data_IF_826896641977
#
_entry.id   IF_826896641977
#
_cell.length_a   1.000
_cell.length_b   1.000
_cell.length_c   1.000
_cell.angle_alpha   90.00
_cell.angle_beta   90.00
_cell.angle_gamma   90.00
#
_symmetry.space_group_name_H-M   'P 1'
#
loop_
_entity.id
_entity.type
_entity.pdbx_description
1 polymer ?
#
# COMPACT_ATOMS: atom_id res chain seq x y z
N UNK A 1 -28.73 -4.08 -1.03
CA UNK A 1 -29.59 -3.40 -1.36
C UNK A 1 -28.65 -2.23 -2.26
N UNK A 2 -29.70 -2.12 -3.60
CA UNK A 2 -28.79 -1.21 -4.59
C UNK A 2 -28.45 -0.04 -4.75
N UNK A 3 -28.87 0.91 -3.69
CA UNK A 3 -28.15 1.98 -3.39
C UNK A 3 -27.44 2.00 -2.27
N UNK A 4 -27.22 0.94 -1.11
CA UNK A 4 -26.06 1.06 -0.13
C UNK A 4 -24.72 1.21 -0.80
N UNK A 5 -23.75 2.02 0.13
CA UNK A 5 -22.39 2.47 -0.33
C UNK A 5 -22.47 2.96 -1.41
N UNK A 6 -23.58 3.56 -2.33
CA UNK A 6 -23.89 4.92 -3.22
C UNK A 6 -22.88 6.29 -2.76
N UNK A 7 -22.31 7.02 -3.86
CA UNK A 7 -21.62 8.13 -3.39
C UNK A 7 -22.41 9.11 -4.15
N UNK A 8 -23.15 10.62 -3.12
CA UNK A 8 -23.13 12.05 -3.95
C UNK A 8 -21.56 12.25 -3.91
N UNK A 9 -21.53 12.75 -4.98
CA UNK A 9 -20.18 13.37 -5.14
C UNK A 9 -20.34 15.21 -5.85
N UNK A 10 -19.77 15.77 -5.14
CA UNK A 10 -19.95 17.51 -6.10
C UNK A 10 -17.68 17.45 -6.88
N UNK A 11 -18.37 18.37 -7.35
CA UNK A 11 -17.11 19.12 -8.38
C UNK A 11 -17.21 20.43 -9.09
N UNK A 12 -16.36 20.99 -9.16
CA UNK A 12 -16.53 22.15 -9.69
C UNK A 12 -15.51 22.06 -11.11
N UNK A 13 -15.09 20.99 -11.60
CA UNK A 13 -15.35 20.63 -13.11
C UNK A 13 -16.26 19.74 -13.74
N UNK A 14 -16.45 20.03 -15.13
CA UNK A 14 -17.28 19.43 -15.44
C UNK A 14 -16.71 17.57 -15.76
N UNK A 15 -15.79 17.53 -16.29
CA UNK A 15 -15.67 16.07 -15.95
C UNK A 15 -15.28 15.21 -14.65
N UNK A 16 -15.64 15.76 -13.40
CA UNK A 16 -15.40 15.33 -12.03
C UNK A 16 -13.98 14.98 -11.63
N UNK A 17 -12.65 15.49 -12.06
CA UNK A 17 -11.38 15.30 -12.03
C UNK A 17 -11.24 15.79 -10.85
N UNK A 18 -11.67 16.63 -10.06
CA UNK A 18 -11.81 17.47 -8.38
C UNK A 18 -12.52 16.85 -7.68
N UNK A 19 -13.72 15.77 -7.75
CA UNK A 19 -15.24 15.40 -7.47
C UNK A 19 -13.99 15.04 -5.73
N UNK A 20 -15.13 15.48 -4.87
CA UNK A 20 -15.20 14.58 -3.53
C UNK A 20 -16.52 14.08 -3.05
N UNK A 21 -16.43 13.34 -1.90
CA UNK A 21 -17.92 12.92 -1.51
C UNK A 21 -18.61 13.96 -0.44
N UNK A 22 -19.68 13.97 -0.92
CA UNK A 22 -20.74 14.90 0.22
C UNK A 22 -21.75 13.85 0.85
N UNK A 23 -21.86 12.86 0.37
CA UNK A 23 -22.86 11.92 0.82
C UNK A 23 -22.58 10.03 0.57
N UNK A 24 -22.65 9.66 1.82
CA UNK A 24 -22.49 8.22 1.24
C UNK A 24 -24.11 7.54 1.76
N UNK A 25 -24.70 7.11 0.81
CA UNK A 25 -25.64 6.13 1.03
C UNK A 25 -25.56 4.95 1.91
N UNK A 26 -25.90 4.99 3.49
CA UNK A 26 -25.69 3.86 4.35
C UNK A 26 -26.70 3.18 4.48
N UNK A 27 -27.78 3.12 4.03
CA UNK A 27 -29.16 2.73 4.64
C UNK A 27 -29.83 2.89 3.03
N UNK A 28 -30.91 2.38 2.50
CA UNK A 28 -31.84 2.42 1.43
C UNK A 28 -33.07 3.24 1.75
N UNK A 29 -33.59 4.37 1.22
CA UNK A 29 -34.65 4.87 1.86
C UNK A 29 -36.26 3.67 1.91
N UNK A 30 -37.42 4.08 2.79
CA UNK A 30 -37.72 3.22 2.63
C UNK A 30 -38.78 3.51 0.84
N UNK A 31 -39.85 2.32 1.01
CA UNK A 31 -39.98 2.67 -0.19
C UNK A 31 -41.20 3.86 -0.44
N UNK A 32 -41.31 4.56 -1.23
CA UNK A 32 -42.23 6.06 -1.54
C UNK A 32 -42.04 6.81 -0.45
N UNK A 33 -41.06 7.23 -0.03
CA UNK A 33 -40.94 7.87 1.20
C UNK A 33 -39.58 8.79 0.99
N UNK A 34 -39.02 9.70 0.63
CA UNK A 34 -38.17 11.00 0.87
C UNK A 34 -37.59 10.63 2.36
N UNK A 35 -36.50 10.32 2.02
CA UNK A 35 -35.33 10.65 3.78
C UNK A 35 -34.79 12.15 3.34
N UNK A 36 -34.33 12.74 4.35
CA UNK A 36 -33.96 14.02 4.39
C UNK A 36 -32.08 13.53 5.01
N UNK A 37 -31.24 14.07 4.79
CA UNK A 37 -29.93 13.64 4.96
C UNK A 37 -29.00 15.06 4.93
N UNK A 38 -28.31 15.37 6.39
CA UNK A 38 -27.42 16.77 6.16
C UNK A 38 -26.16 16.37 6.20
N UNK A 39 -25.25 17.13 5.63
CA UNK A 39 -23.71 17.27 5.36
C UNK A 39 -23.41 17.74 5.77
N UNK A 40 -21.82 17.58 6.28
CA UNK A 40 -21.10 18.51 6.68
C UNK A 40 -19.97 19.28 6.19
N UNK A 41 -20.42 19.09 4.85
CA UNK A 41 -18.81 19.29 3.99
C UNK A 41 -19.47 21.27 3.88
N UNK A 42 -18.60 21.87 3.75
CA UNK A 42 -18.43 23.73 4.11
C UNK A 42 -17.82 23.72 1.97
N UNK A 43 -17.56 22.73 1.56
CA UNK A 43 -16.85 23.04 -0.02
C UNK A 43 -18.30 23.31 -0.87
N UNK A 44 -18.58 24.46 -1.76
CA UNK A 44 -18.81 24.44 -2.44
C UNK A 44 -18.74 23.64 -3.83
N UNK A 45 -20.00 23.51 -4.45
CA UNK A 45 -20.01 22.92 -5.96
C UNK A 45 -20.83 23.07 -6.65
N UNK A 46 -20.09 23.72 -8.01
CA UNK A 46 -20.82 23.64 -9.34
C UNK A 46 -21.62 22.31 -9.69
N UNK A 47 -21.02 20.93 -9.59
CA UNK A 47 -21.63 19.88 -10.37
C UNK A 47 -21.95 19.03 -9.30
N UNK A 48 -23.21 18.57 -9.10
CA UNK A 48 -23.20 17.29 -8.04
C UNK A 48 -23.21 15.84 -8.89
N UNK A 49 -22.87 14.86 -8.90
CA UNK A 49 -23.86 13.66 -9.19
C UNK A 49 -23.94 12.54 -8.27
N UNK A 50 -24.82 11.43 -8.66
CA UNK A 50 -24.50 10.25 -7.82
C UNK A 50 -23.89 8.93 -8.83
N UNK A 51 -23.36 8.44 -8.22
CA UNK A 51 -22.37 7.10 -8.11
C UNK A 51 -23.01 5.95 -8.18
N UNK A 52 -23.45 4.81 -8.30
CA UNK A 52 -24.38 3.63 -8.00
C UNK A 52 -22.85 2.68 -7.53
N UNK A 53 -23.20 1.51 -6.52
CA UNK A 53 -22.03 0.78 -5.86
C UNK A 53 -21.93 0.04 -7.43
N UNK A 54 -20.33 -0.84 -7.21
CA UNK A 54 -20.09 -1.33 -8.36
C UNK A 54 -21.15 -2.20 -9.17
N UNK A 55 -20.85 -2.55 -10.18
CA UNK A 55 -22.19 -3.19 -10.89
C UNK A 55 -23.28 -3.24 -10.54
N UNK A 56 -23.40 -1.97 -10.21
CA UNK A 56 -25.00 -2.11 -9.77
C UNK A 56 -26.06 -0.99 -10.68
N UNK A 57 -27.04 -1.29 -11.02
CA UNK A 57 -28.21 -0.63 -11.40
C UNK A 57 -28.87 0.66 -10.70
N UNK A 58 -28.75 1.97 -10.89
CA UNK A 58 -29.72 2.82 -10.22
C UNK A 58 -30.74 2.94 -9.76
N UNK A 59 -31.29 2.87 -8.43
CA UNK A 59 -33.09 2.39 -8.61
C UNK A 59 -33.61 4.11 -7.35
N UNK A 60 -32.96 4.94 -8.03
CA UNK A 60 -33.82 6.11 -6.95
C UNK A 60 -34.76 7.11 -8.15
N UNK A 61 -35.69 7.03 -6.95
CA UNK A 61 -36.98 7.59 -8.02
C UNK A 61 -37.20 9.44 -8.40
N UNK A 62 -36.28 9.72 -7.25
CA UNK A 62 -35.60 10.93 -7.22
C UNK A 62 -34.43 11.67 -5.93
N UNK A 63 -34.07 12.74 -5.99
CA UNK A 63 -32.84 13.27 -5.96
C UNK A 63 -32.82 14.70 -5.37
N UNK A 64 -33.20 15.24 -4.65
CA UNK A 64 -33.08 16.58 -4.40
C UNK A 64 -31.89 17.01 -3.50
N UNK A 65 -31.38 18.40 -3.78
CA UNK A 65 -30.10 19.22 -3.30
C UNK A 65 -30.48 20.22 -2.43
N UNK A 66 -30.69 20.23 -1.45
CA UNK A 66 -30.93 21.68 -0.32
C UNK A 66 -29.52 22.22 0.15
N UNK A 67 -29.11 23.61 0.06
CA UNK A 67 -27.71 24.29 0.24
C UNK A 67 -28.39 26.05 0.07
N UNK A 68 -26.81 26.49 -0.08
CA UNK A 68 -26.68 27.99 0.00
C UNK A 68 -25.53 28.08 -1.02
N UNK A 69 -25.75 29.03 -1.77
CA UNK A 69 -24.95 29.79 -2.58
C UNK A 69 -24.08 30.24 -1.57
N UNK A 70 -23.00 29.51 -1.41
CA UNK A 70 -21.52 30.28 -0.89
C UNK A 70 -20.61 29.58 -1.44
N UNK A 71 -19.42 30.54 -1.53
CA UNK A 71 -18.26 30.50 -2.01
C UNK A 71 -17.40 29.06 -1.27
N UNK A 72 -17.84 28.78 0.02
CA UNK A 72 -16.93 27.19 0.40
C UNK A 72 -15.57 27.50 0.82
N UNK A 73 -15.61 27.00 1.22
CA UNK A 73 -14.24 26.14 1.43
C UNK A 73 -14.03 24.84 1.89
N UNK A 74 -12.28 24.82 1.74
CA UNK A 74 -12.11 23.13 2.24
C UNK A 74 -11.82 22.66 3.66
N UNK A 75 -12.15 23.50 4.64
CA UNK A 75 -11.62 23.23 6.00
C UNK A 75 -12.34 22.41 6.49
N UNK A 76 -13.95 22.10 6.23
CA UNK A 76 -14.73 20.58 6.05
C UNK A 76 -15.19 19.92 5.28
N UNK A 77 -14.49 19.30 5.10
CA UNK A 77 -14.91 17.98 4.14
C UNK A 77 -15.83 16.61 4.37
N UNK A 78 -16.25 16.27 3.50
CA UNK A 78 -17.67 15.13 3.96
C UNK A 78 -16.55 13.85 4.37
N UNK A 79 -16.61 13.68 5.76
CA UNK A 79 -15.92 12.08 5.95
C UNK A 79 -16.57 10.83 6.33
N UNK A 80 -16.29 9.79 5.26
CA UNK A 80 -17.25 8.45 5.05
C UNK A 80 -17.11 7.55 6.42
N UNK A 81 -16.43 7.46 7.15
CA UNK A 81 -16.44 6.52 8.57
C UNK A 81 -15.66 7.51 9.61
N UNK A 82 -15.28 6.78 10.15
CA UNK A 82 -14.42 7.17 11.00
C UNK A 82 -12.22 7.10 10.97
N UNK A 83 -12.30 6.75 9.93
CA UNK A 83 -10.95 6.60 9.25
C UNK A 83 -11.04 7.51 8.29
N UNK A 84 -9.74 8.12 8.05
CA UNK A 84 -8.99 8.99 7.04
C UNK A 84 -9.78 8.62 5.50
N UNK A 85 -9.79 9.37 4.34
CA UNK A 85 -10.35 8.69 3.06
C UNK A 85 -9.44 9.09 2.67
N UNK A 86 -8.68 8.02 1.35
CA UNK A 86 -7.96 8.75 0.56
C UNK A 86 -8.62 8.56 -0.85
N UNK A 87 -8.81 9.74 -1.25
CA UNK A 87 -9.47 9.59 -2.99
C UNK A 87 -9.00 9.75 -4.29
N UNK A 88 -9.02 8.87 -5.29
CA UNK A 88 -8.53 8.91 -6.45
C UNK A 88 -9.66 9.31 -7.23
N UNK A 89 -9.04 10.37 -8.13
CA UNK A 89 -9.93 10.12 -9.05
C UNK A 89 -9.00 10.55 -10.25
N UNK A 90 -8.87 9.45 -11.78
CA UNK A 90 -8.26 8.71 -12.97
C UNK A 90 -8.32 10.04 -13.88
N UNK A 91 -7.16 10.10 -14.14
CA UNK A 91 -7.56 10.69 -15.77
C UNK A 91 -9.26 10.43 -16.40
N UNK A 92 -9.67 11.53 -16.74
CA UNK A 92 -11.00 10.48 -18.13
C UNK A 92 -12.03 9.26 -16.85
N UNK A 93 -11.66 9.31 -15.77
CA UNK A 93 -12.50 8.01 -15.15
C UNK A 93 -12.08 6.85 -15.50
N UNK A 94 -10.75 6.74 -16.10
CA UNK A 94 -10.24 5.61 -16.39
C UNK A 94 -10.03 4.22 -15.07
N UNK A 95 -10.49 3.30 -15.69
CA UNK A 95 -10.24 1.92 -14.46
C UNK A 95 -8.81 1.32 -14.52
N UNK A 96 -8.37 1.74 -13.19
CA UNK A 96 -6.95 0.85 -13.14
C UNK A 96 -7.07 -0.16 -13.46
N UNK A 97 -6.79 -0.65 -14.62
CA UNK A 97 -6.09 -2.51 -14.86
C UNK A 97 -5.01 -2.75 -14.86
N UNK A 98 -3.97 -1.99 -14.99
CA UNK A 98 -2.49 -2.89 -14.85
C UNK A 98 -1.63 -2.39 -13.80
N UNK A 99 -0.80 -3.07 -13.84
CA UNK A 99 0.33 -3.04 -12.60
C UNK A 99 1.96 -2.41 -12.91
N UNK A 100 1.63 -2.10 -14.66
CA UNK A 100 2.75 -1.27 -14.91
C UNK A 100 2.37 -0.25 -16.03
N UNK A 101 1.32 0.20 -16.34
CA UNK A 101 1.28 1.59 -16.60
C UNK A 101 0.14 2.63 -15.60
N UNK A 102 1.11 3.10 -15.09
CA UNK A 102 0.69 4.66 -14.32
C UNK A 102 -0.09 5.11 -14.90
N UNK A 103 -1.51 5.64 -14.25
CA UNK A 103 -2.97 6.88 -15.40
C UNK A 103 -2.33 7.52 -14.39
N UNK A 104 -2.19 8.82 -15.03
CA UNK A 104 -2.23 10.31 -13.86
C UNK A 104 -3.45 10.75 -13.08
N UNK A 105 -3.55 11.29 -11.92
CA UNK A 105 -4.71 11.11 -11.31
C UNK A 105 -4.53 12.43 -10.26
N UNK A 106 -6.00 13.05 -9.58
CA UNK A 106 -5.56 13.89 -8.65
C UNK A 106 -5.83 12.97 -7.01
N UNK A 107 -5.26 13.13 -6.42
CA UNK A 107 -5.56 12.04 -4.94
C UNK A 107 -5.91 13.46 -3.82
N UNK A 108 -6.62 13.08 -2.76
CA UNK A 108 -6.83 13.53 -2.00
C UNK A 108 -7.29 12.84 -0.87
N UNK A 109 -6.64 13.46 0.17
CA UNK A 109 -6.10 12.68 2.18
C UNK A 109 -7.25 13.64 2.66
N UNK A 110 -8.35 12.91 3.33
CA UNK A 110 -8.60 13.32 4.19
C UNK A 110 -9.01 12.60 5.38
N UNK A 111 -8.41 13.92 6.06
CA UNK A 111 -8.72 12.70 8.19
C UNK A 111 -10.27 12.74 8.27
N UNK A 112 -9.91 11.49 9.68
CA UNK A 112 -10.93 11.21 10.36
C UNK A 112 -12.17 12.31 10.66
N UNK A 113 -11.53 13.74 10.69
CA UNK A 113 -12.41 14.38 11.21
C UNK A 113 -12.71 15.38 10.04
N UNK A 114 -12.96 14.77 8.77
CA UNK A 114 -12.65 15.98 7.30
C UNK A 114 -11.81 17.17 7.13
N UNK A 115 -10.43 17.22 7.64
CA UNK A 115 -9.82 17.92 7.54
C UNK A 115 -9.24 17.46 6.01
N UNK A 116 -8.82 18.30 4.97
CA UNK A 116 -8.27 18.35 4.45
C UNK A 116 -6.79 18.48 4.25
N UNK A 117 -6.42 16.90 4.30
CA UNK A 117 -4.46 16.83 4.49
C UNK A 117 -3.80 16.64 3.51
N UNK A 118 -4.24 16.74 2.54
CA UNK A 118 -3.67 16.53 1.15
C UNK A 118 -4.29 16.65 0.14
N UNK A 119 -4.16 17.46 -1.18
CA UNK A 119 -4.72 17.61 -2.58
C UNK A 119 -3.18 17.62 -3.83
N UNK A 120 -3.46 16.80 -4.22
CA UNK A 120 -2.16 16.59 -5.44
C UNK A 120 -3.12 16.35 -6.80
N UNK A 121 -2.07 16.67 -7.86
CA UNK A 121 -2.54 16.37 -9.25
C UNK A 121 -1.11 15.57 -9.69
N UNK A 122 -1.30 15.12 -10.62
CA UNK A 122 -0.55 14.16 -11.36
C UNK A 122 0.22 13.02 -11.10
N UNK A 123 -0.57 12.86 -10.14
CA UNK A 123 -0.04 11.31 -9.18
C UNK A 123 -0.07 10.08 -10.01
N UNK A 124 0.62 9.59 -10.40
CA UNK A 124 1.28 8.33 -11.14
C UNK A 124 -0.19 7.24 -9.79
N UNK A 125 -1.10 6.72 -10.79
CA UNK A 125 -1.70 5.31 -10.06
C UNK A 125 -1.80 4.16 -10.73
N UNK A 126 -1.01 3.16 -10.12
CA UNK A 126 -1.62 1.85 -11.01
C UNK A 126 -1.83 0.62 -9.94
N UNK A 127 -1.65 -0.36 -10.59
CA UNK A 127 -2.10 -1.48 -9.57
C UNK A 127 -0.73 -2.43 -9.16
N UNK A 128 -0.44 -3.38 -7.86
CA UNK A 128 0.42 -3.88 -7.27
C UNK A 128 0.13 -5.26 -6.79
N UNK A 129 0.90 -6.02 -6.56
CA UNK A 129 0.84 -7.10 -5.92
C UNK A 129 1.03 -8.37 -6.87
N UNK A 130 1.07 -9.55 -6.81
CA UNK A 130 0.70 -10.75 -7.21
C UNK A 130 -0.24 -11.69 -6.79
N UNK A 131 -0.50 -12.44 -6.02
CA UNK A 131 -1.73 -13.11 -5.99
C UNK A 131 -3.23 -12.18 -5.89
N UNK A 132 -2.66 -11.28 -4.99
CA UNK A 132 -3.64 -9.97 -4.34
C UNK A 132 -4.01 -9.25 -5.54
N UNK A 133 -3.10 -8.92 -6.65
CA UNK A 133 -3.73 -8.41 -7.85
C UNK A 133 -4.59 -9.13 -8.94
N UNK A 134 -4.05 -10.50 -9.30
CA UNK A 134 -4.32 -11.75 -10.00
C UNK A 134 -5.90 -12.20 -9.74
N UNK A 135 -5.50 -13.11 -8.43
CA UNK A 135 -6.65 -13.45 -7.73
C UNK A 135 -8.31 -12.79 -6.87
N UNK A 136 -7.88 -11.75 -6.60
CA UNK A 136 -9.11 -11.18 -5.11
C UNK A 136 -9.90 -10.19 -6.48
N UNK A 137 -10.81 -9.64 -6.24
CA UNK A 137 -11.39 -8.91 -6.68
C UNK A 137 -11.78 -7.32 -6.00
N UNK A 138 -10.88 -7.12 -5.07
CA UNK A 138 -10.66 -5.82 -4.35
C UNK A 138 -9.11 -6.08 -4.73
N UNK A 139 -9.05 -4.77 -5.54
CA UNK A 139 -7.29 -4.47 -6.11
C UNK A 139 -6.69 -3.97 -5.49
N UNK A 140 -5.49 -4.14 -4.64
CA UNK A 140 -4.18 -3.61 -4.23
C UNK A 140 -4.05 -1.94 -5.12
N UNK A 141 -3.80 -1.10 -5.25
CA UNK A 141 -2.75 0.02 -5.91
C UNK A 141 -1.49 0.77 -4.90
N UNK A 142 -0.72 1.30 -6.15
CA UNK A 142 0.92 2.00 -5.53
C UNK A 142 0.33 3.72 -6.29
N UNK A 143 0.46 4.88 -5.15
CA UNK A 143 0.65 6.06 -5.45
C UNK A 143 1.81 6.19 -5.58
N UNK A 144 2.29 6.93 -6.61
CA UNK A 144 3.63 7.51 -6.68
C UNK A 144 3.45 9.27 -7.19
N UNK A 145 3.37 10.02 -6.02
CA UNK A 145 3.34 11.27 -6.06
C UNK A 145 4.70 12.68 -6.94
N UNK A 146 4.14 13.39 -7.42
CA UNK A 146 5.05 14.13 -8.36
C UNK A 146 6.32 14.94 -7.26
N UNK A 147 5.96 14.79 -6.11
CA UNK A 147 6.74 15.59 -5.11
C UNK A 147 6.48 14.52 -3.63
N UNK A 148 7.70 14.74 -3.09
CA UNK A 148 7.89 13.83 -1.70
C UNK A 148 6.56 13.57 -1.14
N UNK A 149 5.69 12.89 -0.46
CA UNK A 149 4.55 13.47 0.55
C UNK A 149 5.05 12.56 1.44
N UNK A 150 4.37 12.92 3.12
CA UNK A 150 4.52 12.47 4.42
C UNK A 150 2.84 12.32 4.95
N UNK A 151 1.96 11.33 4.13
CA UNK A 151 0.77 11.47 3.89
C UNK A 151 0.16 10.33 5.56
N UNK A 152 -0.41 11.11 6.34
CA UNK A 152 -1.35 10.84 7.43
C UNK A 152 -0.34 11.41 8.91
N UNK A 153 0.69 11.96 8.53
CA UNK A 153 1.93 12.07 9.59
C UNK A 153 2.92 10.91 9.37
N UNK A 154 2.59 10.15 8.12
CA UNK A 154 4.08 9.55 8.38
C UNK A 154 5.62 9.53 8.53
N UNK A 155 6.29 8.93 9.40
CA UNK A 155 7.77 9.73 9.74
C UNK A 155 8.67 10.16 8.65
N UNK A 156 8.41 9.02 7.63
CA UNK A 156 9.08 9.47 6.11
C UNK A 156 8.22 9.82 4.88
N UNK A 157 9.20 10.79 4.18
CA UNK A 157 8.64 11.34 3.26
C UNK A 157 9.17 11.14 1.89
N UNK A 158 8.60 10.33 1.18
CA UNK A 158 8.44 9.41 -0.25
C UNK A 158 7.51 9.91 -1.38
N UNK A 159 7.73 9.69 -2.47
CA UNK A 159 7.21 9.79 -3.59
C UNK A 159 5.87 8.24 -3.76
N UNK A 160 6.62 6.86 -3.18
CA UNK A 160 6.05 5.78 -3.88
C UNK A 160 5.45 5.28 -2.18
N UNK A 161 3.55 5.34 -2.39
CA UNK A 161 3.07 4.59 -1.08
C UNK A 161 2.23 3.63 -2.17
N UNK A 162 1.74 2.88 -0.73
CA UNK A 162 1.12 1.72 -1.36
C UNK A 162 -0.48 1.51 -0.71
N UNK A 163 -1.02 1.12 -1.32
CA UNK A 163 -2.86 0.92 -0.38
C UNK A 163 -3.08 -0.64 -0.63
N UNK A 164 -3.11 -1.54 0.44
CA UNK A 164 -3.05 -2.77 0.64
C UNK A 164 -4.46 -2.98 0.81
N UNK A 165 -5.26 -3.90 0.08
CA UNK A 165 -6.61 -4.79 -0.21
C UNK A 165 -6.72 -5.33 1.23
N UNK A 166 -6.07 -5.97 1.77
CA UNK A 166 -6.12 -7.15 2.34
C UNK A 166 -7.70 -7.76 2.34
N UNK A 167 -7.77 -7.64 1.07
CA UNK A 167 -8.72 -9.24 0.51
C UNK A 167 -8.68 -10.24 1.08
N UNK A 168 -8.02 -11.09 1.38
CA UNK A 168 -7.53 -12.20 2.44
C UNK A 168 -7.87 -12.35 3.67
N UNK A 169 -6.92 -11.42 4.38
CA UNK A 169 -7.61 -10.93 5.58
C UNK A 169 -9.19 -10.53 6.04
N UNK A 170 -9.89 -10.85 6.72
CA UNK A 170 -11.01 -10.82 7.06
C UNK A 170 -11.11 -9.65 8.58
N UNK A 171 -10.01 -9.99 8.99
CA UNK A 171 -10.00 -8.52 10.00
C UNK A 171 -9.52 -7.10 9.72
N UNK A 172 -8.54 -7.40 8.77
CA UNK A 172 -7.93 -6.25 8.04
C UNK A 172 -6.78 -5.68 9.24
N UNK A 173 -6.39 -6.31 9.86
CA UNK A 173 -5.68 -6.14 10.66
C UNK A 173 -4.14 -6.92 11.09
N UNK A 174 -4.42 -8.15 10.49
CA UNK A 174 -2.89 -8.94 10.25
C UNK A 174 -1.56 -8.14 9.96
N UNK A 175 -1.47 -6.88 8.89
CA UNK A 175 -0.41 -6.97 8.70
C UNK A 175 0.21 -5.53 9.89
N UNK A 176 -1.32 -4.83 10.28
CA UNK A 176 -0.77 -3.69 11.57
C UNK A 176 -0.25 -4.47 12.48
N UNK A 177 -0.87 -5.42 12.66
CA UNK A 177 -0.46 -6.29 14.57
C UNK A 177 1.59 -6.98 14.13
N UNK A 178 2.00 -7.52 12.95
CA UNK A 178 2.96 -7.96 12.78
C UNK A 178 3.73 -6.77 12.72
N UNK A 179 3.56 -5.51 12.03
CA UNK A 179 4.26 -4.60 11.92
C UNK A 179 4.56 -4.10 13.26
N UNK A 180 3.59 -3.48 14.17
CA UNK A 180 3.31 -3.50 15.67
C UNK A 180 4.43 -4.48 16.63
N UNK A 181 4.58 -6.01 16.52
CA UNK A 181 5.18 -6.92 16.67
C UNK A 181 7.15 -6.25 16.67
N UNK A 182 6.81 -6.10 15.16
CA UNK A 182 8.16 -6.26 14.41
C UNK A 182 9.03 -4.43 15.19
N UNK A 183 7.91 -3.50 15.57
CA UNK A 183 8.67 -2.08 15.94
C UNK A 183 9.17 -2.48 17.21
N UNK A 184 7.83 -3.03 18.18
CA UNK A 184 8.43 -3.63 19.48
C UNK A 184 9.89 -4.27 19.61
N UNK A 185 10.16 -5.34 18.72
CA UNK A 185 11.53 -5.87 18.50
C UNK A 185 12.32 -5.35 18.51
N UNK A 186 12.39 -4.64 17.84
CA UNK A 186 13.51 -3.58 17.54
C UNK A 186 13.92 -3.58 16.30
N UNK A 187 13.00 -3.88 15.20
CA UNK A 187 13.56 -4.11 13.39
C UNK A 187 14.20 -2.35 13.71
N UNK A 188 15.29 -2.55 12.71
CA UNK A 188 15.69 -1.01 12.26
C UNK A 188 14.86 -0.74 11.46
N UNK A 189 13.61 -1.42 10.46
CA UNK A 189 13.12 -0.14 10.18
C UNK A 189 11.56 -1.30 10.14
N UNK A 190 10.66 -0.92 10.22
CA UNK A 190 9.11 -1.06 9.96
C UNK A 190 8.42 -0.30 9.60
N UNK A 191 7.51 -0.81 8.03
CA UNK A 191 6.73 -0.19 7.31
C UNK A 191 6.00 1.31 8.20
N UNK A 192 5.61 2.16 7.98
CA UNK A 192 4.10 2.84 8.51
C UNK A 192 3.28 2.65 7.52
N UNK A 193 2.06 2.43 8.70
CA UNK A 193 0.85 1.65 8.07
C UNK A 193 -0.35 2.68 8.74
N UNK A 194 -1.49 3.10 8.19
CA UNK A 194 -2.37 3.70 8.21
C UNK A 194 -4.00 2.95 7.59
N UNK A 195 -4.68 2.55 8.82
CA UNK A 195 -6.13 1.82 8.10
C UNK A 195 -6.76 3.54 7.41
N UNK A 196 -7.23 3.39 6.38
CA UNK A 196 -7.86 4.19 5.38
C UNK A 196 -9.06 3.55 4.66
N UNK A 197 -10.44 4.67 4.11
CA UNK A 197 -11.49 4.06 3.43
C UNK A 197 -10.97 4.77 1.92
N UNK A 198 -11.15 4.13 1.17
CA UNK A 198 -10.65 4.42 -0.28
C UNK A 198 -11.86 4.52 -1.17
N UNK A 199 -11.88 5.20 -2.26
CA UNK A 199 -13.01 5.82 -2.86
C UNK A 199 -11.99 6.21 -4.21
N UNK A 200 -12.11 5.62 -5.41
CA UNK A 200 -11.81 5.59 -7.04
C UNK A 200 -12.56 5.77 -7.82
N UNK A 201 -12.81 7.02 -8.33
CA UNK A 201 -13.71 7.56 -9.04
C UNK A 201 -15.21 7.46 -8.94
N UNK A 202 -15.43 8.30 -7.69
CA UNK A 202 -16.81 8.10 -6.97
C UNK A 202 -17.30 7.06 -6.75
N UNK A 203 -16.42 5.64 -6.47
CA UNK A 203 -17.33 4.27 -6.07
C UNK A 203 -16.39 3.61 -4.71
N UNK A 204 -16.49 3.61 -3.73
CA UNK A 204 -16.18 3.09 -2.12
C UNK A 204 -15.51 1.78 -2.59
N UNK A 205 -14.17 1.92 -2.23
CA UNK A 205 -13.80 0.56 -2.64
C UNK A 205 -13.20 -0.57 -1.60
N UNK A 206 -13.84 0.23 -0.33
CA UNK A 206 -13.71 -0.37 0.98
C UNK A 206 -12.35 0.05 2.13
N UNK A 207 -12.02 -0.26 2.75
CA UNK A 207 -10.86 -0.25 4.29
C UNK A 207 -9.96 -0.80 3.46
N UNK A 208 -8.56 -0.08 3.18
CA UNK A 208 -7.16 -0.06 2.76
C UNK A 208 -6.61 -0.19 4.10
N UNK A 209 -5.16 -0.26 3.68
CA UNK A 209 -4.10 -0.06 4.72
C UNK A 209 -3.17 0.39 4.05
N UNK A 210 -3.18 1.90 4.05
CA UNK A 210 -2.42 3.32 3.32
C UNK A 210 -0.86 3.06 3.86
N UNK A 211 0.44 2.25 3.06
CA UNK A 211 1.24 1.98 3.71
C UNK A 211 2.55 2.61 2.99
N UNK A 212 3.66 2.49 3.94
CA UNK A 212 5.30 2.72 3.08
C UNK A 212 5.40 1.52 1.94
N UNK A 213 5.85 2.15 0.37
CA UNK A 213 6.64 1.26 -0.18
C UNK A 213 7.85 0.66 0.38
N UNK A 214 7.90 -0.66 0.57
CA UNK A 214 9.05 -1.03 0.59
C UNK A 214 10.60 -0.95 -0.16
N UNK A 215 11.37 0.03 0.02
CA UNK A 215 12.25 0.68 -0.78
C UNK A 215 13.47 0.99 -0.24
N UNK A 216 14.75 0.99 -0.75
CA UNK A 216 15.73 2.01 -0.31
C UNK A 216 15.90 3.27 -0.48
N UNK A 217 15.34 3.83 1.25
CA UNK A 217 15.46 5.44 0.50
C UNK A 217 15.58 6.39 2.55
N UNK A 218 15.92 7.07 2.89
CA UNK A 218 15.81 7.97 3.71
C UNK A 218 14.55 7.68 4.49
N UNK A 219 14.94 7.58 5.67
CA UNK A 219 13.84 6.16 6.50
C UNK A 219 12.85 5.79 6.24
N UNK A 220 13.24 5.27 5.77
CA UNK A 220 12.57 3.87 5.23
C UNK A 220 14.41 2.64 4.99
N UNK A 221 14.12 1.79 4.38
CA UNK A 221 15.26 0.45 4.19
C UNK A 221 16.57 1.38 4.17
N UNK A 222 17.20 0.98 5.13
CA UNK A 222 18.59 1.80 5.26
C UNK A 222 19.58 1.25 4.42
N UNK A 223 19.70 1.24 3.09
CA UNK A 223 20.00 0.43 1.91
C UNK A 223 20.70 1.58 0.84
N UNK A 224 20.51 2.80 0.92
CA UNK A 224 20.28 4.04 -0.20
C UNK A 224 21.54 3.56 -1.42
N UNK A 225 22.49 3.31 -1.04
CA UNK A 225 23.70 3.15 -1.41
C UNK A 225 24.53 1.77 -1.44
N UNK A 226 23.63 0.81 -1.38
CA UNK A 226 23.69 -0.85 -0.87
C UNK A 226 23.00 -1.47 -2.05
N UNK A 227 22.01 -2.49 -1.38
CA UNK A 227 21.18 -3.43 -1.95
C UNK A 227 19.72 -3.42 -1.07
N UNK A 228 18.64 -3.90 -1.70
CA UNK A 228 17.64 -4.08 -1.63
C UNK A 228 17.08 -5.70 -2.20
N UNK A 229 16.93 -6.66 -1.26
CA UNK A 229 16.60 -7.77 -2.14
C UNK A 229 15.59 -8.57 -1.68
N UNK A 230 14.61 -9.48 -2.37
CA UNK A 230 13.53 -9.93 -1.67
C UNK A 230 13.49 -11.68 -2.13
N UNK A 231 13.45 -12.58 -1.13
CA UNK A 231 13.34 -13.46 -1.89
C UNK A 231 12.02 -14.18 -1.74
N UNK A 232 11.53 -14.01 -3.20
CA UNK A 232 10.31 -14.45 -3.49
C UNK A 232 9.98 -15.18 -4.47
N UNK A 233 8.79 -16.14 -4.28
CA UNK A 233 8.39 -17.03 -5.21
C UNK A 233 7.88 -16.68 -6.49
N UNK A 234 8.08 -15.37 -7.28
CA UNK A 234 7.51 -14.97 -8.48
C UNK A 234 9.04 -13.99 -9.08
N UNK A 235 9.99 -14.35 -8.54
CA UNK A 235 11.24 -14.04 -8.81
C UNK A 235 11.49 -14.28 -10.47
N UNK A 236 10.89 -15.17 -10.70
CA UNK A 236 10.35 -15.73 -12.78
C UNK A 236 9.61 -14.96 -13.38
N UNK A 237 9.27 -13.55 -13.11
CA UNK A 237 8.52 -12.73 -13.42
C UNK A 237 9.45 -11.32 -13.43
N UNK A 238 10.30 -10.93 -12.76
CA UNK A 238 11.27 -10.04 -12.82
C UNK A 238 12.50 -9.73 -13.53
N UNK A 239 12.99 -8.56 -13.78
CA UNK A 239 13.93 -8.41 -15.11
C UNK A 239 15.20 -8.33 -13.98
N UNK A 240 15.32 -8.34 -12.88
CA UNK A 240 16.32 -8.36 -12.17
C UNK A 240 15.95 -9.41 -10.95
N UNK A 241 16.24 -10.52 -11.42
CA UNK A 241 16.28 -11.70 -10.54
C UNK A 241 17.39 -12.56 -10.79
N UNK A 242 17.64 -13.35 -9.94
CA UNK A 242 18.60 -14.19 -10.25
C UNK A 242 17.92 -15.37 -9.10
N UNK A 243 18.71 -16.62 -9.16
CA UNK A 243 18.89 -17.96 -8.77
C UNK A 243 19.90 -18.08 -7.72
N UNK A 244 19.86 -18.74 -6.33
CA UNK A 244 20.95 -18.81 -5.90
C UNK A 244 21.70 -20.57 -6.43
N UNK A 245 22.77 -20.56 -6.19
CA UNK A 245 23.20 -22.15 -6.66
C UNK A 245 22.48 -23.52 -5.66
N UNK A 246 21.46 -22.65 -4.64
CA UNK A 246 20.67 -23.94 -3.97
C UNK A 246 19.30 -23.43 -4.38
N UNK A 247 18.93 -22.77 -5.43
CA UNK A 247 17.87 -22.35 -6.00
C UNK A 247 17.14 -21.67 -5.56
N UNK A 248 17.30 -20.76 -4.68
CA UNK A 248 16.63 -19.14 -3.98
C UNK A 248 16.19 -18.58 -4.72
N UNK A 249 15.23 -17.92 -4.97
CA UNK A 249 14.75 -17.10 -6.21
C UNK A 249 14.95 -15.90 -5.38
N UNK A 250 15.72 -14.88 -6.01
CA UNK A 250 15.61 -13.68 -5.40
C UNK A 250 15.42 -12.65 -6.46
N UNK A 251 14.83 -11.40 -6.03
CA UNK A 251 14.46 -10.31 -6.54
C UNK A 251 15.55 -8.99 -5.96
N UNK A 252 16.48 -8.80 -6.71
CA UNK A 252 17.00 -7.19 -6.47
C UNK A 252 15.60 -6.21 -6.69
N UNK A 253 15.45 -5.07 -5.84
CA UNK A 253 14.65 -4.15 -5.79
C UNK A 253 15.25 -2.84 -5.58
N UNK A 254 16.73 -2.93 -5.21
CA UNK A 254 17.68 -1.65 -4.91
C UNK A 254 19.22 -2.22 -5.30
N UNK A 255 19.50 -1.57 -6.42
CA UNK A 255 18.96 -0.82 -7.19
C UNK A 255 18.47 -1.11 -7.98
N UNK A 256 17.61 0.09 -8.36
CA UNK A 256 16.24 -0.37 -9.68
C UNK A 256 16.37 -0.70 -11.16
N UNK A 257 16.16 -1.89 -11.32
CA UNK A 257 16.24 -2.82 -12.73
C UNK A 257 16.82 -1.81 -13.84
N UNK A 258 16.45 -0.34 -14.13
CA UNK A 258 17.47 0.57 -14.97
C UNK A 258 18.65 1.04 -14.39
N UNK A 259 18.73 0.92 -13.20
CA UNK A 259 19.70 1.53 -12.48
C UNK A 259 21.27 0.77 -12.42
N UNK A 260 20.82 -0.48 -12.15
CA UNK A 260 21.85 -1.61 -11.86
C UNK A 260 22.66 -2.04 -12.64
N UNK A 261 23.72 -1.84 -12.32
CA UNK A 261 25.24 -2.52 -13.51
C UNK A 261 25.40 -3.85 -13.47
N UNK A 262 25.67 -4.69 -14.44
CA UNK A 262 25.88 -5.98 -14.19
C UNK A 262 26.98 -6.46 -13.31
N UNK A 263 28.03 -5.75 -12.97
CA UNK A 263 29.11 -5.90 -11.61
C UNK A 263 28.73 -5.47 -10.58
N UNK A 264 27.26 -5.06 -10.32
CA UNK A 264 26.63 -4.76 -8.91
C UNK A 264 25.70 -6.16 -9.02
N UNK A 265 24.87 -6.30 -9.95
CA UNK A 265 23.93 -7.60 -10.65
C UNK A 265 24.92 -9.07 -9.71
N UNK A 266 26.34 -8.94 -10.59
CA UNK A 266 27.42 -10.20 -10.36
C UNK A 266 27.67 -10.37 -8.41
N UNK A 267 28.03 -9.12 -7.65
CA UNK A 267 28.81 -8.61 -6.37
C UNK A 267 27.14 -9.57 -5.81
N UNK A 268 26.13 -8.88 -5.72
CA UNK A 268 25.27 -9.41 -4.55
C UNK A 268 24.93 -10.57 -5.10
N UNK A 269 24.57 -10.97 -6.02
CA UNK A 269 24.26 -12.82 -6.18
C UNK A 269 25.50 -13.44 -5.68
N UNK A 270 26.39 -12.78 -6.18
CA UNK A 270 28.10 -13.54 -5.49
C UNK A 270 28.04 -14.02 -3.88
N UNK A 271 27.84 -12.59 -3.38
CA UNK A 271 27.98 -12.05 -1.99
C UNK A 271 26.61 -13.25 -1.24
N UNK A 272 25.42 -13.63 -1.75
CA UNK A 272 24.48 -14.17 -1.40
C UNK A 272 24.78 -15.71 -1.88
N UNK A 273 25.41 -16.29 -2.77
CA UNK A 273 25.95 -17.47 -3.00
C UNK A 273 26.65 -17.76 -1.97
N UNK A 274 27.46 -16.76 -1.37
CA UNK A 274 28.44 -17.09 -0.29
C UNK A 274 28.17 -17.69 1.17
N UNK A 275 27.25 -16.23 1.47
CA UNK A 275 26.32 -16.32 2.61
C UNK A 275 25.70 -18.13 2.10
N UNK A 276 25.04 -18.52 1.58
CA UNK A 276 24.74 -19.81 1.46
C UNK A 276 25.35 -20.84 1.64
N UNK A 277 26.79 -20.78 1.00
CA UNK A 277 27.66 -21.88 0.99
C UNK A 277 27.90 -22.01 2.85
N UNK A 278 28.18 -21.04 3.08
CA UNK A 278 28.76 -20.27 4.73
C UNK A 278 27.98 -21.01 5.76
N UNK A 279 26.47 -20.84 5.58
CA UNK A 279 25.60 -21.42 6.11
C UNK A 279 24.82 -22.90 6.45
N UNK A 280 25.52 -23.59 5.01
CA UNK A 280 25.79 -24.79 4.60
C UNK A 280 26.43 -26.09 4.85
N UNK A 281 27.75 -25.19 5.11
CA UNK A 281 28.92 -25.32 5.28
C UNK A 281 29.04 -26.38 6.68
N UNK A 282 30.69 -27.17 7.29
CA UNK A 282 30.47 -27.49 7.74
C UNK A 282 31.74 -26.59 8.84
N UNK A 283 31.53 -25.81 8.89
CA UNK A 283 32.28 -24.56 9.72
C UNK A 283 30.99 -22.85 9.42
N UNK A 284 29.82 -23.74 9.44
CA UNK A 284 28.52 -22.84 9.63
C UNK A 284 28.53 -22.04 10.81
N UNK A 285 29.02 -22.55 11.66
CA UNK A 285 28.92 -21.66 13.61
C UNK A 285 30.25 -20.99 13.99
N UNK A 286 31.26 -20.69 12.87
CA UNK A 286 32.63 -20.53 13.00
C UNK A 286 32.34 -18.84 12.50
N UNK A 287 32.89 -18.09 13.69
CA UNK A 287 32.52 -16.70 13.45
C UNK A 287 33.16 -15.69 12.01
N UNK A 288 33.98 -16.50 11.86
CA UNK A 288 35.08 -16.14 10.24
C UNK A 288 35.17 -16.62 9.27
N UNK A 289 33.96 -17.70 9.19
CA UNK A 289 33.93 -18.74 7.94
C UNK A 289 32.24 -18.88 7.75
N UNK A 290 31.77 -18.89 8.90
CA UNK A 290 30.08 -19.10 8.76
C UNK A 290 29.76 -17.82 8.41
N UNK A 291 28.18 -18.18 8.37
CA UNK A 291 26.98 -17.36 7.94
C UNK A 291 27.21 -16.10 8.73
N UNK A 292 27.64 -16.15 9.99
CA UNK A 292 27.66 -14.72 10.60
C UNK A 292 28.70 -13.81 10.08
N UNK A 293 29.43 -14.31 9.39
CA UNK A 293 30.15 -13.30 8.47
C UNK A 293 29.16 -12.43 7.36
N UNK A 294 28.34 -13.03 6.78
CA UNK A 294 27.60 -12.61 5.78
C UNK A 294 26.43 -12.23 6.41
N UNK A 295 25.51 -12.89 7.51
CA UNK A 295 24.32 -12.35 7.95
C UNK A 295 24.73 -11.35 8.94
N UNK A 296 23.88 -10.52 9.44
CA UNK A 296 23.60 -9.88 10.62
C UNK A 296 22.24 -10.91 11.37
N UNK A 297 22.25 -11.94 12.36
CA UNK A 297 21.98 -12.53 12.83
C UNK A 297 20.96 -12.19 14.12
N UNK A 298 20.89 -10.85 14.72
CA UNK A 298 20.32 -10.44 15.53
C UNK A 298 18.63 -9.38 14.66
N UNK A 299 19.46 -9.16 13.70
CA UNK A 299 18.10 -9.21 12.49
C UNK A 299 17.10 -9.63 11.91
N UNK A 300 18.10 -11.01 11.61
CA UNK A 300 17.20 -11.82 11.40
C UNK A 300 16.83 -13.32 12.43
N UNK A 301 17.18 -13.39 13.48
CA UNK A 301 16.00 -13.41 14.61
C UNK A 301 15.10 -12.93 14.93
N UNK A 302 15.28 -11.11 15.17
CA UNK A 302 14.25 -10.61 14.80
C UNK A 302 12.83 -11.11 14.39
N UNK A 303 13.38 -10.78 12.72
CA UNK A 303 12.53 -11.02 11.95
C UNK A 303 11.73 -12.50 12.08
N UNK A 304 12.72 -13.61 12.17
CA UNK A 304 11.91 -15.04 12.79
C UNK A 304 10.79 -15.10 13.80
N UNK A 305 12.04 -14.57 14.95
CA UNK A 305 10.65 -14.38 15.95
C UNK A 305 9.36 -13.61 15.83
N UNK A 306 9.41 -12.36 15.07
CA UNK A 306 7.92 -12.11 14.57
C UNK A 306 6.99 -13.21 13.28
N UNK A 307 7.59 -13.43 12.58
CA UNK A 307 7.14 -14.47 11.97
C UNK A 307 6.17 -15.47 12.84
N UNK A 308 7.40 -16.23 13.31
CA UNK A 308 6.62 -17.40 14.55
C UNK A 308 5.66 -16.78 15.39
N UNK A 309 5.89 -15.47 16.32
CA UNK A 309 4.69 -15.26 16.94
C UNK A 309 3.51 -15.06 16.36
N UNK A 310 3.56 -14.46 15.08
CA UNK A 310 2.26 -14.31 14.35
C UNK A 310 1.69 -15.46 13.58
N UNK A 311 2.84 -16.78 13.48
CA UNK A 311 2.06 -18.03 13.43
C UNK A 311 2.06 -17.54 11.67
N UNK A 312 3.10 -16.91 11.19
CA UNK A 312 2.81 -16.60 9.26
C UNK A 312 3.17 -17.58 8.57
N UNK A 313 2.15 -18.67 7.94
CA UNK A 313 2.52 -19.66 6.83
C UNK A 313 2.85 -19.93 5.40
N UNK A 314 3.43 -18.13 5.69
CA UNK A 314 4.19 -18.20 4.49
C UNK A 314 5.71 -17.14 4.94
N UNK A 315 6.04 -17.40 5.99
CA UNK A 315 7.49 -17.13 6.40
C UNK A 315 8.62 -16.99 5.70
N UNK A 316 8.86 -17.83 4.71
CA UNK A 316 10.55 -17.93 4.14
C UNK A 316 10.07 -17.30 2.63
N UNK A 317 8.40 -16.68 2.37
CA UNK A 317 8.50 -16.38 1.26
C UNK A 317 8.24 -14.65 1.37
N UNK A 318 8.20 -13.68 0.36
CA UNK A 318 8.37 -12.11 0.64
C UNK A 318 9.12 -11.68 1.38
N UNK A 319 10.08 -12.22 1.50
CA UNK A 319 11.26 -12.24 2.88
C UNK A 319 12.33 -10.84 2.22
N UNK A 320 11.90 -9.98 2.43
CA UNK A 320 13.26 -8.49 2.47
C UNK A 320 14.52 -8.71 3.13
N UNK A 321 16.07 -9.03 2.77
CA UNK A 321 17.03 -8.72 2.66
C UNK A 321 17.78 -7.63 2.47
N UNK A 322 18.22 -6.50 3.14
CA UNK A 322 19.20 -5.33 2.62
C UNK A 322 20.88 -5.29 2.83
N UNK A 323 21.65 -4.61 2.40
CA UNK A 323 22.96 -4.70 2.60
C UNK A 323 23.56 -3.30 2.49
N UNK A 324 23.95 -2.42 3.21
CA UNK A 324 24.77 -1.01 2.93
C UNK A 324 26.13 -1.48 2.78
N UNK A 325 26.24 -0.73 1.61
CA UNK A 325 27.36 -0.74 1.02
C UNK A 325 29.13 -0.63 1.61
N UNK A 326 28.99 0.21 2.99
CA UNK A 326 29.69 0.37 3.78
C UNK A 326 29.95 -1.39 4.54
N UNK A 327 28.60 -2.23 4.92
CA UNK A 327 28.70 -3.24 5.68
C UNK A 327 29.13 -4.26 5.28
N UNK A 328 29.71 -5.20 5.46
CA UNK A 328 29.74 -6.66 5.08
C UNK A 328 29.04 -7.26 5.07
N UNK A 329 27.47 -7.20 5.70
CA UNK A 329 26.63 -8.20 5.95
C UNK A 329 24.97 -7.73 4.92
N UNK A 330 24.66 -8.89 5.06
CA UNK A 330 22.89 -8.90 4.77
C UNK A 330 22.31 -8.67 6.05
N UNK A 331 21.57 -8.09 6.12
CA UNK A 331 20.42 -7.53 7.22
C UNK A 331 19.30 -7.86 6.61
N UNK A 332 18.14 -8.92 7.76
CA UNK A 332 17.30 -9.30 7.07
C UNK A 332 15.92 -8.24 7.87
N UNK A 333 14.79 -8.16 7.10
CA UNK A 333 13.48 -7.14 7.20
C UNK A 333 13.76 -6.23 5.77
N UNK A 334 12.41 -5.31 6.21
CA UNK A 334 11.49 -5.06 6.75
C UNK A 334 10.08 -6.08 6.78
N UNK A 335 10.02 -6.35 7.90
CA UNK A 335 9.10 -7.69 8.45
C UNK A 335 7.52 -7.04 7.42
N UNK A 336 6.86 -7.96 6.49
CA UNK A 336 5.79 -7.85 5.18
C UNK A 336 5.26 -8.68 5.24
N UNK A 337 4.20 -8.91 4.24
CA UNK A 337 3.13 -9.67 3.81
C UNK A 337 2.67 -10.63 5.09
N UNK A 338 2.23 -9.87 5.59
CA UNK A 338 1.53 -11.40 6.96
C UNK A 338 0.14 -11.43 7.09
N UNK A 339 -0.70 -11.36 5.99
CA UNK A 339 -1.82 -11.53 5.77
C UNK A 339 -2.61 -12.74 5.86
N UNK A 340 -1.64 -13.56 5.72
CA UNK A 340 -1.42 -14.92 5.62
C UNK A 340 -1.60 -15.62 7.73
N UNK A 341 -1.20 -14.14 8.41
CA UNK A 341 -0.84 -14.86 9.77
C UNK A 341 -2.20 -14.98 10.92
N UNK A 342 -1.92 -15.19 11.92
CA UNK A 342 -2.71 -15.72 13.67
C UNK A 342 -4.03 -16.57 12.79
N UNK A 343 -3.74 -17.70 12.06
CA UNK A 343 -4.68 -18.42 12.01
C UNK A 343 -5.38 -18.35 9.93
N UNK A 344 -4.67 -17.54 9.80
CA UNK A 344 -5.73 -17.09 8.56
C UNK A 344 -4.85 -17.70 7.64
N UNK A 345 -4.49 -18.84 7.47
CA UNK A 345 -4.06 -19.96 5.95
C UNK A 345 -5.58 -20.70 5.79
N UNK A 346 -5.65 -20.81 4.60
CA UNK A 346 -6.52 -21.54 3.65
C UNK A 346 -6.95 -23.45 3.24
#
# INVERSE_FOLDING_TARGET
HRVELALIEGANKPDFSDALPIYMIRQAAPERKMTYNETSCSRGFRYVRYVSPNDVRCNLAELEFYGYEDEGDDSQLYQLTNLPTVIINTENAQEIVSKENEISSNVYIISENGTNLLSTSETGVRGRGNASWDQFPKKPYRLKFKSKQSPLGAPASAKKWTLISNYSDKSLMRNILAFEASRRIGQAYTPYCHPVDVIVNGEYRGCYQLCDQVEAAEGRVPAKDGYLIEIDAYAWKEVSAFWSWKGTPVTIKHPDEDDITDAQRNHIESFFNQMETAALGSDFTDPEKGYRKYLDLESFLRNLLVGDFCGNTDLLWSVYMYKDAADGKLYTGPTWDHDLSFDNDY
#
